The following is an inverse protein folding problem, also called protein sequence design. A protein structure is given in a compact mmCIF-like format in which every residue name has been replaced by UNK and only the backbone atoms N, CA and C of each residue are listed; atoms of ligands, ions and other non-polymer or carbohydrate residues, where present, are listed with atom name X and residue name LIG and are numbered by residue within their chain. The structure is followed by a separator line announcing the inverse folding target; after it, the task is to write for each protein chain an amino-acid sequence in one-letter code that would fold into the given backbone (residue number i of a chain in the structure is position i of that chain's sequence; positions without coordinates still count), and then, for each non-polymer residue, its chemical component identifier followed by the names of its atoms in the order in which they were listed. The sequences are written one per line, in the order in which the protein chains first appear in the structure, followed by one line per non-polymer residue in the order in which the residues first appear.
data_IF_775677022395
#
_entry.id   IF_775677022395
#
_cell.length_a   1.000
_cell.length_b   1.000
_cell.length_c   1.000
_cell.angle_alpha   90.00
_cell.angle_beta   90.00
_cell.angle_gamma   90.00
#
_symmetry.space_group_name_H-M   'P 1'
#
loop_
_entity.id
_entity.type
_entity.pdbx_description
1 polymer ?
#
# COMPACT_ATOMS: atom_id res chain seq x y z
N UNK A 1 28.80 38.71 -20.55
CA UNK A 1 27.84 39.35 -19.32
C UNK A 1 26.56 39.19 -19.36
N UNK A 2 26.08 38.40 -18.74
CA UNK A 2 24.31 37.99 -18.38
C UNK A 2 23.67 36.76 -18.67
N UNK A 3 22.61 36.04 -17.66
CA UNK A 3 22.74 35.46 -17.42
C UNK A 3 20.95 35.38 -17.49
N UNK A 4 19.88 33.70 -17.96
CA UNK A 4 18.95 33.44 -17.34
C UNK A 4 18.81 32.36 -18.16
N UNK A 5 19.02 30.84 -17.65
CA UNK A 5 18.41 30.04 -17.97
C UNK A 5 17.33 30.35 -17.44
N UNK A 6 16.50 29.77 -17.78
CA UNK A 6 15.36 28.31 -17.46
C UNK A 6 14.72 27.79 -17.98
N UNK A 7 14.56 26.19 -17.73
CA UNK A 7 14.69 24.88 -17.81
C UNK A 7 13.66 23.96 -19.17
N UNK A 8 14.43 23.94 -20.25
CA UNK A 8 13.94 22.76 -20.46
C UNK A 8 14.37 21.09 -20.25
N UNK A 9 13.63 20.24 -20.36
CA UNK A 9 14.09 19.15 -20.02
C UNK A 9 12.89 18.30 -19.42
N UNK A 10 12.08 17.14 -20.82
CA UNK A 10 11.73 16.21 -20.51
C UNK A 10 12.18 15.52 -18.90
N UNK A 11 11.45 14.86 -18.35
CA UNK A 11 11.94 14.03 -17.28
C UNK A 11 12.51 12.15 -17.20
N UNK A 12 13.51 12.26 -16.75
CA UNK A 12 14.17 11.19 -17.17
C UNK A 12 13.36 9.82 -16.47
N UNK A 13 13.63 8.37 -17.93
CA UNK A 13 12.38 7.55 -17.93
C UNK A 13 12.57 6.52 -16.15
N UNK A 14 13.67 6.93 -15.69
CA UNK A 14 13.68 6.21 -14.21
C UNK A 14 11.66 6.58 -13.73
N UNK A 15 11.69 8.27 -13.82
CA UNK A 15 10.16 8.45 -13.48
C UNK A 15 9.47 8.01 -13.70
N UNK A 16 9.00 7.76 -15.12
CA UNK A 16 8.00 6.92 -15.89
C UNK A 16 7.73 5.89 -15.35
N UNK A 17 9.21 4.67 -14.91
CA UNK A 17 9.11 3.88 -14.48
C UNK A 17 8.27 3.80 -13.03
N UNK A 18 9.16 4.85 -11.82
CA UNK A 18 8.19 4.82 -10.63
C UNK A 18 6.57 5.02 -10.80
N UNK A 19 6.20 5.70 -12.18
CA UNK A 19 4.59 5.59 -12.05
C UNK A 19 3.42 4.01 -11.85
N UNK A 20 4.93 2.95 -12.86
CA UNK A 20 4.33 1.87 -12.58
C UNK A 20 4.31 1.01 -11.46
N UNK A 21 5.45 1.22 -10.59
CA UNK A 21 5.86 0.14 -9.88
C UNK A 21 5.06 -0.31 -8.14
N UNK A 22 3.46 0.04 -8.54
CA UNK A 22 2.61 -0.24 -7.89
C UNK A 22 1.49 -0.91 -8.27
N UNK A 23 1.35 -1.05 -10.10
CA UNK A 23 0.31 -1.69 -10.78
C UNK A 23 0.69 -3.13 -10.59
N UNK A 24 1.95 -3.59 -10.12
CA UNK A 24 1.97 -5.07 -10.17
C UNK A 24 1.65 -5.92 -8.63
N UNK A 25 1.43 -5.30 -7.54
CA UNK A 25 1.58 -5.81 -6.56
C UNK A 25 -0.46 -5.88 -6.04
N UNK A 26 -0.91 -5.58 -6.87
CA UNK A 26 -2.56 -5.89 -6.62
C UNK A 26 -3.19 -7.05 -7.46
N UNK A 27 -2.00 -7.17 -8.99
CA UNK A 27 -2.74 -8.44 -9.44
C UNK A 27 -2.10 -10.05 -8.88
N UNK A 28 -0.71 -9.68 -8.97
CA UNK A 28 -0.22 -11.20 -7.74
C UNK A 28 -0.77 -11.84 -6.48
N UNK A 29 -1.66 -10.99 -5.74
CA UNK A 29 -1.97 -11.40 -4.64
C UNK A 29 -4.03 -11.40 -4.54
N UNK A 30 -4.48 -10.69 -5.53
CA UNK A 30 -5.71 -11.58 -5.48
C UNK A 30 -6.11 -12.18 -6.70
N UNK A 31 -4.88 -12.90 -7.10
CA UNK A 31 -5.09 -13.98 -7.63
C UNK A 31 -5.05 -15.31 -6.93
N UNK A 32 -4.25 -14.75 -5.70
CA UNK A 32 -4.13 -16.14 -5.03
C UNK A 32 -4.63 -16.27 -3.69
N UNK A 33 -5.58 -15.64 -3.38
CA UNK A 33 -5.95 -15.56 -1.96
C UNK A 33 -7.58 -16.25 -2.49
N UNK A 34 -8.11 -15.74 -3.64
CA UNK A 34 -9.27 -15.83 -4.30
C UNK A 34 -9.16 -17.50 -4.99
N UNK A 35 -7.73 -17.85 -5.43
CA UNK A 35 -7.21 -19.08 -6.08
C UNK A 35 -7.35 -20.72 -4.38
N UNK A 36 -6.78 -19.85 -3.96
CA UNK A 36 -6.55 -20.94 -2.53
C UNK A 36 -7.81 -21.06 -1.99
N UNK A 37 -8.58 -19.80 -1.84
CA UNK A 37 -10.04 -20.31 -0.64
C UNK A 37 -10.94 -20.92 -1.87
N UNK A 38 -10.81 -20.76 -3.03
CA UNK A 38 -11.41 -21.88 -4.05
C UNK A 38 -11.01 -23.49 -3.90
N UNK A 39 -9.73 -23.62 -4.05
CA UNK A 39 -9.00 -24.95 -4.12
C UNK A 39 -9.43 -25.49 -2.67
N UNK A 40 -9.65 -25.28 -1.47
CA UNK A 40 -9.20 -25.52 -0.41
C UNK A 40 -11.29 -25.92 -0.20
N UNK A 41 -12.05 -24.79 -0.35
CA UNK A 41 -13.46 -25.42 -0.31
C UNK A 41 -13.87 -26.53 -1.77
N UNK A 42 -13.18 -26.97 -2.49
CA UNK A 42 -13.13 -27.89 -3.79
C UNK A 42 -12.67 -29.29 -3.07
N UNK A 43 -11.72 -28.86 -2.35
CA UNK A 43 -10.91 -30.25 -1.69
C UNK A 43 -12.13 -31.06 -0.55
N UNK A 44 -12.25 -30.14 0.41
CA UNK A 44 -13.31 -30.63 0.82
C UNK A 44 -14.86 -31.16 0.54
N UNK A 45 -14.94 -30.33 -0.24
CA UNK A 45 -16.43 -30.71 -1.14
C UNK A 45 -16.25 -32.36 -2.08
N UNK A 46 -15.12 -32.51 -2.50
CA UNK A 46 -14.82 -33.55 -3.05
C UNK A 46 -14.53 -34.67 -2.34
N UNK A 47 -13.99 -34.75 -1.08
CA UNK A 47 -13.89 -35.61 -0.09
C UNK A 47 -15.14 -36.17 0.61
N UNK A 48 -15.98 -34.94 1.11
CA UNK A 48 -17.54 -34.96 1.23
C UNK A 48 -18.30 -35.78 0.61
N UNK A 49 -18.03 -35.52 -0.43
CA UNK A 49 -18.61 -36.02 -1.78
C UNK A 49 -18.37 -37.31 -2.36
N UNK A 50 -17.19 -37.77 -1.93
CA UNK A 50 -16.74 -39.68 -2.74
C UNK A 50 -17.35 -40.18 -1.66
N UNK A 51 -18.06 -40.40 -0.54
CA UNK A 51 -18.25 -41.28 0.51
C UNK A 51 -19.67 -41.46 0.62
N UNK A 52 -20.45 -40.58 -0.49
CA UNK A 52 -22.03 -41.25 -0.34
C UNK A 52 -22.50 -41.37 -1.50
N UNK A 53 -22.21 -42.83 -1.99
CA UNK A 53 -22.75 -42.82 -3.20
C UNK A 53 -22.72 -42.81 -4.46
N UNK A 54 -22.23 -43.81 -5.35
CA UNK A 54 -22.40 -45.33 -5.10
C UNK A 54 -23.55 -45.63 -6.35
N UNK A 55 -23.46 -45.85 -8.40
CA UNK A 55 -24.91 -46.14 -8.41
C UNK A 55 -24.98 -45.92 -9.82
N UNK A 56 -24.99 -46.06 -11.02
CA UNK A 56 -25.47 -46.78 -12.36
C UNK A 56 -26.30 -45.64 -12.61
N UNK A 57 -26.27 -45.64 -14.58
CA UNK A 57 -26.93 -45.64 -15.31
C UNK A 57 -27.37 -44.21 -16.63
N UNK A 58 -27.01 -44.58 -17.95
CA UNK A 58 -26.95 -44.60 -19.18
C UNK A 58 -27.92 -43.40 -19.48
N UNK A 59 -27.96 -42.78 -20.72
CA UNK A 59 -28.41 -42.59 -21.84
C UNK A 59 -28.87 -41.10 -22.46
N UNK A 60 -28.56 -41.03 -23.90
CA UNK A 60 -29.36 -40.11 -24.66
C UNK A 60 -29.30 -38.75 -24.81
N UNK A 61 -29.05 -38.34 -25.93
CA UNK A 61 -28.63 -37.58 -26.92
C UNK A 61 -30.38 -36.53 -26.80
N UNK A 62 -29.36 -35.17 -27.74
CA UNK A 62 -29.50 -34.49 -28.96
C UNK A 62 -29.96 -33.01 -28.36
N UNK A 63 -29.05 -31.94 -29.72
CA UNK A 63 -28.86 -30.96 -30.47
C UNK A 63 -30.15 -29.86 -30.11
N UNK A 64 -29.65 -28.69 -30.43
CA UNK A 64 -29.40 -27.88 -32.22
C UNK A 64 -29.09 -26.34 -31.80
N UNK A 65 -28.49 -26.34 -32.91
CA UNK A 65 -27.41 -25.06 -33.63
C UNK A 65 -28.63 -23.79 -33.64
N UNK A 66 -27.91 -22.04 -33.53
CA UNK A 66 -27.03 -21.69 -34.44
C UNK A 66 -26.42 -20.76 -34.30
N UNK A 67 -25.88 -19.87 -34.96
CA UNK A 67 -24.14 -19.25 -35.10
C UNK A 67 -25.25 -17.74 -35.67
N UNK A 68 -23.89 -16.78 -35.56
CA UNK A 68 -23.05 -16.48 -35.74
C UNK A 68 -22.54 -15.25 -36.33
N UNK A 69 -21.13 -14.92 -36.39
CA UNK A 69 -20.33 -13.47 -36.93
C UNK A 69 -20.46 -12.41 -36.30
N UNK A 70 -19.36 -11.65 -36.06
CA UNK A 70 -19.46 -10.17 -36.82
C UNK A 70 -18.66 -9.40 -35.24
N UNK A 71 -17.00 -9.10 -35.52
CA UNK A 71 -16.51 -8.18 -34.78
C UNK A 71 -16.23 -7.00 -36.28
N UNK A 72 -16.27 -5.96 -35.29
CA UNK A 72 -15.20 -4.91 -36.07
C UNK A 72 -15.31 -2.99 -35.53
N UNK A 73 -14.51 -2.59 -35.31
CA UNK A 73 -14.83 -1.18 -34.63
C UNK A 73 -14.97 -0.25 -35.99
N UNK A 74 -14.93 1.01 -35.51
CA UNK A 74 -14.67 2.42 -35.58
C UNK A 74 -15.35 3.03 -37.09
N UNK A 75 -15.60 4.14 -37.07
CA UNK A 75 -15.93 5.59 -36.95
C UNK A 75 -16.51 6.67 -37.61
N UNK A 76 -17.48 7.52 -36.73
CA UNK A 76 -18.32 8.24 -37.59
C UNK A 76 -19.78 8.95 -36.90
N UNK A 77 -19.39 10.16 -36.24
CA UNK A 77 -20.12 10.91 -35.28
C UNK A 77 -21.83 10.70 -35.08
N UNK A 78 -21.70 10.14 -33.93
CA UNK A 78 -23.24 10.62 -32.93
C UNK A 78 -22.58 10.26 -32.03
N UNK A 79 -23.23 11.44 -31.12
CA UNK A 79 -23.43 11.74 -29.18
C UNK A 79 -23.56 10.57 -28.81
N UNK A 80 -23.00 9.99 -27.49
CA UNK A 80 -24.02 9.16 -26.37
C UNK A 80 -24.29 10.32 -24.97
N UNK A 81 -25.20 10.02 -25.01
CA UNK A 81 -25.71 11.08 -23.88
C UNK A 81 -25.65 10.02 -22.37
N UNK A 82 -25.20 10.59 -21.69
CA UNK A 82 -24.88 10.14 -20.29
C UNK A 82 -25.93 11.51 -19.67
N UNK A 83 -27.10 10.66 -19.24
CA UNK A 83 -28.26 10.92 -17.88
C UNK A 83 -28.31 10.46 -16.81
N UNK A 84 -27.77 11.15 -16.11
CA UNK A 84 -27.62 10.56 -14.39
C UNK A 84 -29.43 10.57 -13.53
N UNK A 85 -30.06 10.21 -13.12
CA UNK A 85 -30.59 10.19 -11.96
C UNK A 85 -31.25 8.45 -11.43
N UNK A 86 -31.50 8.12 -10.03
CA UNK A 86 -31.83 7.25 -9.76
C UNK A 86 -31.54 5.70 -9.64
N UNK A 87 -30.72 5.50 -8.72
CA UNK A 87 -31.51 4.87 -7.48
C UNK A 87 -30.60 3.99 -6.09
N UNK A 88 -30.66 4.73 -5.08
CA UNK A 88 -30.38 4.32 -3.51
C UNK A 88 -31.29 3.70 -2.84
N UNK A 89 -31.04 2.01 -3.28
CA UNK A 89 -32.03 1.54 -1.92
C UNK A 89 -30.69 1.62 -0.63
N UNK A 90 -32.00 1.63 0.66
CA UNK A 90 -31.04 1.58 2.23
C UNK A 90 -31.72 -0.08 2.37
N UNK A 91 -31.63 -0.41 3.25
CA UNK A 91 -32.32 -1.29 4.21
C UNK A 91 -32.93 -1.40 5.00
N UNK A 92 -33.86 -1.95 4.85
CA UNK A 92 -35.45 -2.13 5.44
C UNK A 92 -35.51 -3.29 6.55
N UNK A 93 -35.55 -3.47 7.40
CA UNK A 93 -36.31 -4.47 8.77
C UNK A 93 -35.48 -5.08 9.65
N UNK A 94 -35.75 -4.11 10.90
CA UNK A 94 -35.90 -5.04 12.33
C UNK A 94 -36.44 -3.39 13.20
N UNK A 95 -37.56 -3.89 13.90
CA UNK A 95 -38.19 -3.32 14.56
C UNK A 95 -39.71 -2.75 14.43
N UNK A 96 -40.59 -3.94 14.07
CA UNK A 96 -42.08 -3.83 14.24
C UNK A 96 -42.09 -4.88 15.37
N UNK A 97 -42.49 -4.34 16.63
CA UNK A 97 -43.00 -5.53 17.66
C UNK A 97 -42.66 -4.97 19.28
N UNK A 98 -43.62 -4.12 18.87
CA UNK A 98 -43.71 -4.07 21.03
C UNK A 98 -44.65 -2.92 21.37
N UNK A 99 -45.80 -2.50 22.17
CA UNK A 99 -46.82 -1.19 21.70
C UNK A 99 -46.62 -0.69 22.83
N UNK A 100 -47.07 0.68 23.07
CA UNK A 100 -46.79 1.65 23.93
C UNK A 100 -46.96 2.33 25.19
N UNK A 101 -45.88 2.98 25.61
CA UNK A 101 -46.97 3.75 26.76
C UNK A 101 -46.14 5.43 26.68
N UNK A 102 -47.26 5.75 27.49
CA UNK A 102 -47.22 7.71 27.38
C UNK A 102 -46.77 8.17 28.37
N UNK A 103 -46.74 9.49 28.30
CA UNK A 103 -46.23 10.51 28.96
C UNK A 103 -44.93 10.81 29.67
N UNK A 104 -44.48 12.47 28.86
CA UNK A 104 -44.64 13.67 29.33
C UNK A 104 -44.11 14.62 28.65
N UNK A 105 -44.67 15.69 28.64
CA UNK A 105 -44.14 17.12 28.15
C UNK A 105 -42.81 17.99 28.50
N UNK A 106 -42.18 18.29 27.09
CA UNK A 106 -40.53 19.49 27.51
C UNK A 106 -41.14 20.22 26.56
N UNK A 107 -40.33 21.18 26.95
CA UNK A 107 -41.06 22.72 26.44
C UNK A 107 -40.41 23.29 24.80
N UNK A 108 -40.86 23.61 24.24
CA UNK A 108 -40.34 23.91 23.40
C UNK A 108 -38.95 24.64 23.16
N UNK A 109 -38.02 24.08 22.01
CA UNK A 109 -36.84 24.88 22.46
C UNK A 109 -36.76 26.95 21.35
N UNK A 110 -35.91 27.26 21.77
CA UNK A 110 -36.20 29.04 21.49
C UNK A 110 -35.59 28.74 19.93
N UNK A 111 -36.14 29.61 18.77
CA UNK A 111 -35.52 29.62 17.91
C UNK A 111 -33.97 30.15 17.59
N UNK A 112 -32.98 29.67 16.94
CA UNK A 112 -31.81 29.62 16.59
C UNK A 112 -31.89 30.42 15.19
N UNK A 113 -31.20 32.10 15.46
CA UNK A 113 -30.74 32.41 14.67
C UNK A 113 -30.10 31.90 13.95
N UNK A 114 -29.97 31.36 13.03
CA UNK A 114 -28.49 30.73 12.25
C UNK A 114 -28.29 31.92 10.99
N UNK A 115 -27.05 32.80 11.50
CA UNK A 115 -26.60 33.64 9.87
C UNK A 115 -25.55 32.11 9.43
N UNK A 116 -26.57 32.14 8.69
CA UNK A 116 -26.10 31.43 7.27
C UNK A 116 -24.61 32.07 6.61
N UNK A 117 -23.29 31.95 7.24
CA UNK A 117 -22.62 31.97 6.24
C UNK A 117 -22.46 30.79 4.82
N UNK A 118 -23.22 31.28 3.74
CA UNK A 118 -22.74 29.96 2.88
C UNK A 118 -21.52 30.56 2.01
N UNK A 119 -20.41 29.75 2.31
CA UNK A 119 -19.26 29.54 1.83
C UNK A 119 -19.40 28.64 0.69
N UNK A 120 -19.31 29.11 -0.35
CA UNK A 120 -19.14 28.43 -1.67
C UNK A 120 -17.88 27.92 -1.79
N UNK A 121 -18.01 26.50 -2.06
CA UNK A 121 -17.62 25.02 -2.10
C UNK A 121 -16.10 25.34 -2.55
N UNK A 122 -15.19 25.43 -1.67
CA UNK A 122 -13.77 24.57 -1.12
C UNK A 122 -14.08 23.28 -1.54
N UNK A 123 -13.33 22.98 -2.49
CA UNK A 123 -12.88 21.09 -2.95
C UNK A 123 -12.71 20.67 -1.43
N UNK A 124 -12.87 19.48 -1.23
CA UNK A 124 -12.17 18.86 0.08
C UNK A 124 -10.58 19.10 0.20
N UNK A 125 -10.07 20.17 1.20
CA UNK A 125 -8.71 20.04 1.19
C UNK A 125 -8.32 18.27 1.90
N UNK A 126 -7.41 18.21 1.20
CA UNK A 126 -6.53 16.81 1.44
C UNK A 126 -6.08 16.31 2.50
N UNK A 127 -6.29 15.52 3.12
CA UNK A 127 -5.38 15.57 4.76
C UNK A 127 -4.59 14.02 4.05
N UNK A 128 -3.32 14.75 4.87
CA UNK A 128 -2.00 13.67 5.15
C UNK A 128 -2.06 13.02 6.56
N UNK A 129 -2.09 11.88 6.91
CA UNK A 129 -2.42 11.09 7.76
C UNK A 129 -0.67 10.13 8.19
N UNK A 130 -0.61 9.86 9.95
CA UNK A 130 0.61 8.48 9.95
C UNK A 130 -0.13 7.91 10.56
N UNK A 131 -0.24 6.24 10.04
CA UNK A 131 -0.57 5.17 11.05
C UNK A 131 0.73 4.75 11.63
N UNK A 132 1.14 5.10 13.07
CA UNK A 132 2.40 4.69 13.49
C UNK A 132 2.50 3.04 13.96
N UNK A 133 1.21 2.84 14.13
CA UNK A 133 1.12 0.99 13.81
C UNK A 133 -0.03 0.70 12.49
N UNK A 134 0.09 -0.43 12.26
CA UNK A 134 -0.81 -0.62 10.71
C UNK A 134 -2.27 -0.88 11.43
N UNK A 135 -2.44 -1.04 12.52
CA UNK A 135 -4.09 -1.16 13.53
C UNK A 135 -4.11 -0.09 13.37
N UNK A 136 -3.68 1.43 13.56
CA UNK A 136 -4.09 2.80 13.51
C UNK A 136 -4.40 3.20 12.18
N UNK A 137 -4.03 2.49 11.00
CA UNK A 137 -5.15 2.93 9.82
C UNK A 137 -6.82 3.24 10.24
N UNK A 138 -6.96 4.47 9.84
CA UNK A 138 -8.64 5.14 10.01
C UNK A 138 -9.15 4.56 8.54
N UNK A 139 -8.30 5.20 7.47
CA UNK A 139 -8.91 5.40 6.21
C UNK A 139 -8.32 4.26 5.02
N UNK A 140 -9.45 3.20 4.96
CA UNK A 140 -8.64 1.90 3.82
C UNK A 140 -9.03 2.35 2.57
N UNK A 141 -9.32 3.56 2.18
CA UNK A 141 -9.44 4.30 1.27
C UNK A 141 -8.57 5.66 0.74
N UNK A 142 -7.07 5.30 0.88
CA UNK A 142 -6.57 6.52 0.61
C UNK A 142 -5.12 5.92 -0.29
N UNK A 143 -4.43 6.97 -0.40
CA UNK A 143 -2.81 6.98 -1.11
C UNK A 143 -2.13 6.36 -0.21
N UNK A 144 -1.72 5.39 0.17
CA UNK A 144 -0.33 4.65 1.55
C UNK A 144 1.10 4.80 0.78
N UNK A 145 1.52 5.21 1.65
CA UNK A 145 2.97 5.20 1.37
C UNK A 145 3.92 4.37 2.71
N UNK A 146 4.11 2.97 2.53
CA UNK A 146 4.43 2.04 3.30
C UNK A 146 5.90 2.34 3.94
N UNK A 147 6.00 1.89 4.90
CA UNK A 147 7.53 2.92 5.42
C UNK A 147 8.17 1.40 6.33
N UNK A 148 8.90 1.01 6.21
CA UNK A 148 10.02 0.30 7.02
C UNK A 148 10.96 0.24 6.89
N UNK A 149 11.76 1.38 7.69
CA UNK A 149 13.54 2.32 7.53
C UNK A 149 14.27 1.23 7.65
N UNK A 150 14.43 0.13 8.57
CA UNK A 150 15.73 -0.40 9.20
C UNK A 150 14.62 -2.30 8.66
N UNK A 151 14.50 -3.10 7.85
CA UNK A 151 14.98 -2.36 6.44
C UNK A 151 14.25 -2.98 5.10
N UNK A 152 13.54 -3.23 5.27
CA UNK A 152 12.72 -3.46 3.98
C UNK A 152 12.58 -2.29 2.89
N UNK A 153 12.36 -1.53 3.47
CA UNK A 153 12.10 -0.32 2.58
C UNK A 153 13.06 0.33 1.59
N UNK A 154 14.15 0.70 2.72
CA UNK A 154 15.18 1.23 2.31
C UNK A 154 16.02 -0.12 1.26
N UNK A 155 15.57 -1.49 1.41
CA UNK A 155 16.25 -2.41 0.70
C UNK A 155 15.57 -2.13 -0.54
N UNK A 156 14.08 -2.20 -0.79
CA UNK A 156 13.07 -1.90 -1.80
C UNK A 156 13.98 -1.00 -2.80
N UNK A 157 14.15 0.20 -2.27
CA UNK A 157 14.56 1.43 -2.80
C UNK A 157 15.99 1.28 -3.52
N UNK A 158 17.27 0.36 -2.81
CA UNK A 158 18.21 -0.01 -3.18
C UNK A 158 18.40 -1.18 -4.34
N UNK A 159 17.52 -1.94 -3.86
CA UNK A 159 17.33 -2.71 -5.49
C UNK A 159 16.94 -1.99 -6.80
N UNK A 160 15.83 -1.39 -6.37
CA UNK A 160 15.12 -0.42 -7.57
C UNK A 160 16.14 0.70 -8.13
N UNK A 161 17.22 1.40 -7.58
CA UNK A 161 17.87 2.03 -8.31
C UNK A 161 19.19 0.92 -8.77
N UNK A 162 19.19 0.07 -8.49
CA UNK A 162 20.10 -0.66 -9.45
C UNK A 162 19.62 -1.59 -10.61
N UNK A 163 18.37 -1.14 -11.15
CA UNK A 163 17.84 -1.32 -12.37
C UNK A 163 17.06 -2.73 -11.95
N UNK A 164 16.26 -3.45 -11.05
CA UNK A 164 15.93 -4.22 -10.99
C UNK A 164 14.56 -3.87 -11.24
N UNK A 165 13.83 -4.16 -11.93
CA UNK A 165 12.60 -3.92 -12.72
C UNK A 165 11.06 -4.61 -11.90
N UNK A 166 10.86 -4.90 -11.45
CA UNK A 166 10.17 -5.65 -10.07
C UNK A 166 10.69 -6.32 -8.66
N UNK A 167 9.71 -6.10 -7.54
CA UNK A 167 10.23 -7.03 -6.56
C UNK A 167 8.40 -7.40 -6.20
N UNK A 168 8.63 -8.49 -6.09
CA UNK A 168 7.93 -9.58 -5.34
C UNK A 168 7.49 -10.09 -3.65
N UNK A 169 6.90 -8.80 -2.91
CA UNK A 169 6.72 -9.16 -1.13
C UNK A 169 6.23 -10.72 -0.92
N UNK A 170 6.90 -11.50 -0.13
CA UNK A 170 6.53 -12.43 0.39
C UNK A 170 6.51 -12.55 2.28
N UNK A 171 5.37 -13.16 2.52
CA UNK A 171 4.92 -13.57 3.83
C UNK A 171 6.07 -13.92 5.00
N UNK A 172 6.61 -14.75 4.11
CA UNK A 172 7.52 -15.88 5.08
C UNK A 172 8.72 -16.21 4.19
N UNK A 173 9.58 -17.26 5.16
CA UNK A 173 10.67 -17.67 4.08
C UNK A 173 10.04 -18.94 3.16
N UNK A 174 8.89 -19.58 3.38
CA UNK A 174 8.62 -20.94 3.06
C UNK A 174 7.42 -20.11 1.54
N UNK A 175 7.01 -18.95 1.74
CA UNK A 175 6.32 -18.12 0.55
C UNK A 175 7.38 -17.78 -0.56
N UNK A 176 8.41 -17.47 0.30
CA UNK A 176 9.33 -17.19 -0.84
C UNK A 176 10.26 -17.90 -1.81
N UNK A 177 10.27 -19.30 -1.15
CA UNK A 177 10.51 -20.21 -1.40
C UNK A 177 9.61 -20.95 -2.95
N UNK A 178 8.34 -20.86 -2.15
CA UNK A 178 7.16 -21.21 -3.22
C UNK A 178 7.54 -20.42 -4.15
N UNK A 179 7.45 -19.09 -4.31
CA UNK A 179 7.23 -18.31 -5.30
C UNK A 179 8.67 -18.42 -5.75
N UNK A 180 9.64 -18.31 -5.61
CA UNK A 180 11.02 -19.04 -6.46
C UNK A 180 10.77 -20.24 -7.29
N UNK A 181 10.30 -21.51 -6.54
CA UNK A 181 9.80 -22.80 -8.04
C UNK A 181 9.28 -21.79 -8.91
N UNK A 182 8.41 -21.01 -9.08
CA UNK A 182 7.38 -20.42 -10.13
C UNK A 182 8.16 -19.48 -10.99
N UNK A 183 9.21 -18.88 -10.07
CA UNK A 183 9.62 -17.59 -10.94
C UNK A 183 11.11 -17.70 -10.48
N UNK A 184 12.15 -18.73 -10.96
CA UNK A 184 13.42 -19.49 -11.57
C UNK A 184 14.18 -18.04 -11.45
N UNK A 185 14.33 -17.27 -12.17
CA UNK A 185 14.99 -15.72 -12.59
C UNK A 185 14.73 -15.06 -11.50
N UNK A 186 14.09 -14.99 -10.65
CA UNK A 186 13.89 -13.48 -9.84
C UNK A 186 15.14 -13.97 -8.09
N UNK A 187 15.70 -13.17 -8.11
CA UNK A 187 16.84 -13.18 -7.10
C UNK A 187 15.94 -13.29 -5.72
N UNK A 188 16.30 -14.20 -5.28
CA UNK A 188 15.44 -14.79 -3.47
C UNK A 188 16.25 -13.94 -2.56
N UNK A 189 15.89 -12.79 -2.22
CA UNK A 189 16.22 -12.08 -1.26
C UNK A 189 15.00 -11.99 0.15
N UNK A 190 15.90 -11.61 1.57
CA UNK A 190 15.10 -11.84 2.83
C UNK A 190 16.04 -11.81 4.11
N UNK A 191 15.37 -12.02 4.46
CA UNK A 191 16.02 -12.29 6.37
C UNK A 191 15.71 -13.31 7.47
N UNK A 192 16.30 -13.87 8.68
CA UNK A 192 15.80 -14.24 9.42
C UNK A 192 17.09 -14.24 10.77
N UNK A 193 16.76 -13.22 11.91
CA UNK A 193 17.46 -13.09 12.68
C UNK A 193 18.64 -11.74 12.04
N UNK A 194 18.11 -11.34 10.91
CA UNK A 194 19.23 -10.31 9.81
C UNK A 194 20.29 -10.96 8.76
N UNK A 195 20.05 -12.47 9.19
CA UNK A 195 20.74 -13.32 7.90
C UNK A 195 20.14 -13.51 7.20
N UNK A 196 20.73 -14.31 5.76
CA UNK A 196 20.21 -14.58 4.56
C UNK A 196 19.21 -15.96 5.14
N UNK A 197 18.18 -16.21 5.05
CA UNK A 197 17.99 -18.14 5.16
C UNK A 197 19.02 -18.70 3.81
N UNK A 198 18.70 -20.21 4.57
CA UNK A 198 19.71 -20.93 3.46
C UNK A 198 18.78 -20.95 2.21
N UNK A 199 20.05 -21.19 1.14
CA UNK A 199 19.13 -21.35 -0.44
C UNK A 199 18.85 -19.95 -0.58
N UNK A 200 18.83 -18.59 0.23
CA UNK A 200 18.66 -17.20 -0.17
C UNK A 200 20.06 -16.61 -0.99
N UNK A 201 19.64 -15.73 -2.15
CA UNK A 201 21.06 -15.43 -2.52
C UNK A 201 21.30 -14.15 -1.71
N UNK A 202 20.63 -13.86 -1.18
CA UNK A 202 20.89 -12.35 -0.38
C UNK A 202 19.91 -12.20 0.87
N UNK A 203 20.18 -11.25 1.59
CA UNK A 203 19.69 -11.06 3.24
C UNK A 203 19.02 -9.57 2.61
N UNK A 204 18.78 -9.02 3.35
CA UNK A 204 18.33 -7.95 3.69
C UNK A 204 18.62 -6.41 3.65
N UNK A 205 20.26 -6.28 3.51
CA UNK A 205 20.89 -5.16 3.12
C UNK A 205 20.84 -4.37 2.09
N UNK A 206 20.17 -3.18 2.42
CA UNK A 206 20.24 -2.40 1.34
C UNK A 206 21.85 -1.91 0.83
N UNK A 207 23.03 -1.68 1.74
CA UNK A 207 24.63 -1.80 1.48
C UNK A 207 24.63 -2.99 0.61
N UNK A 208 24.43 -3.95 0.40
CA UNK A 208 24.59 -5.06 0.22
C UNK A 208 23.55 -5.19 -1.77
N UNK A 209 22.77 -4.88 -1.31
CA UNK A 209 21.90 -4.58 -2.64
C UNK A 209 22.53 -3.27 -3.01
N UNK A 210 23.25 -2.10 -2.24
CA UNK A 210 23.50 -1.01 -3.51
C UNK A 210 24.70 -1.03 -4.21
N UNK A 211 25.83 -2.63 -3.82
CA UNK A 211 26.67 -2.80 -4.27
C UNK A 211 26.22 -4.10 -5.87
N UNK A 212 25.28 -4.36 -5.43
CA UNK A 212 24.98 -5.54 -6.40
C UNK A 212 24.41 -5.06 -8.12
N UNK A 213 25.09 -6.10 -8.88
CA UNK A 213 24.46 -5.89 -10.36
C UNK A 213 23.36 -6.91 -10.72
N UNK A 214 22.16 -6.04 -10.22
CA UNK A 214 21.40 -6.62 -10.62
C UNK A 214 20.31 -6.45 -11.66
N UNK A 215 20.86 -5.53 -12.63
CA UNK A 215 20.06 -4.96 -13.85
C UNK A 215 19.40 -5.97 -14.46
N UNK A 216 17.89 -5.54 -14.42
CA UNK A 216 16.99 -6.66 -15.11
C UNK A 216 16.55 -7.67 -14.92
N UNK A 217 17.08 -8.43 -13.25
CA UNK A 217 16.99 -9.19 -12.46
C UNK A 217 15.62 -8.87 -11.77
N UNK A 218 14.49 -9.41 -11.75
CA UNK A 218 13.44 -9.44 -10.65
C UNK A 218 13.87 -9.80 -9.54
N UNK A 219 13.04 -9.46 -8.16
CA UNK A 219 13.48 -10.02 -6.56
C UNK A 219 12.23 -10.95 -6.39
N UNK A 220 12.52 -11.27 -5.21
CA UNK A 220 11.57 -11.52 -4.44
C UNK A 220 11.80 -11.29 -2.72
N UNK A 221 11.12 -10.58 -1.90
CA UNK A 221 11.74 -10.03 -1.13
C UNK A 221 11.28 -10.52 0.44
N UNK A 222 11.25 -11.55 0.72
CA UNK A 222 10.17 -12.16 2.09
C UNK A 222 11.13 -11.04 2.90
N UNK A 223 10.39 -10.44 3.80
CA UNK A 223 10.00 -9.87 5.07
C UNK A 223 9.06 -9.97 6.14
N UNK A 224 9.20 -10.13 7.35
CA UNK A 224 8.47 -10.03 8.70
C UNK A 224 7.19 -8.93 8.84
N UNK A 225 7.12 -8.12 7.95
CA UNK A 225 5.84 -7.44 7.69
C UNK A 225 5.19 -7.05 6.57
N UNK A 226 5.72 -7.23 5.88
CA UNK A 226 5.55 -6.68 4.31
C UNK A 226 3.82 -7.50 4.38
N UNK A 227 3.39 -8.75 3.99
CA UNK A 227 2.47 -8.87 4.03
C UNK A 227 0.73 -8.80 4.95
N UNK A 228 1.48 -8.60 6.13
CA UNK A 228 0.29 -7.73 7.32
C UNK A 228 0.19 -6.11 6.68
N UNK A 229 0.87 -5.67 6.22
CA UNK A 229 0.40 -4.53 5.61
C UNK A 229 -0.03 -4.26 4.54
N UNK A 230 0.66 -5.16 3.13
CA UNK A 230 -0.31 -5.05 2.35
C UNK A 230 -1.81 -5.50 2.20
N UNK A 231 -1.87 -6.96 3.29
CA UNK A 231 -2.98 -7.18 3.47
C UNK A 231 -4.35 -5.78 4.02
N UNK A 232 -3.82 -5.23 4.86
CA UNK A 232 -4.49 -4.01 5.42
C UNK A 232 -4.96 -2.94 4.73
N UNK A 233 -4.25 -2.84 3.44
CA UNK A 233 -3.91 -1.79 2.06
C UNK A 233 -4.69 -2.87 0.93
N UNK A 234 -5.31 -3.88 1.07
CA UNK A 234 -6.15 -4.71 0.00
C UNK A 234 -6.97 -3.41 -0.77
N UNK A 235 -7.31 -2.65 -0.26
CA UNK A 235 -8.56 -2.08 -0.81
C UNK A 235 -8.30 -0.36 -1.53
N UNK A 236 -7.22 0.01 -1.33
CA UNK A 236 -6.15 0.81 -1.66
C UNK A 236 -6.28 1.82 -2.59
N UNK A 237 -6.12 2.91 -3.23
CA UNK A 237 -5.98 3.52 -4.51
C UNK A 237 -4.65 3.03 -4.81
N UNK A 238 -3.79 3.14 -4.49
CA UNK A 238 -2.61 3.04 -4.61
C UNK A 238 -1.48 2.71 -3.23
N UNK A 239 -0.61 2.41 -3.38
CA UNK A 239 0.85 1.88 -2.32
C UNK A 239 1.88 2.20 -2.42
N UNK A 240 2.66 3.30 -2.32
CA UNK A 240 4.09 3.52 -2.29
C UNK A 240 4.76 2.74 -1.10
N UNK A 241 6.02 2.17 -1.81
CA UNK A 241 7.15 2.11 -0.83
C UNK A 241 8.31 3.57 -0.56
N UNK A 242 8.42 4.16 1.08
CA UNK A 242 8.54 5.07 1.45
C UNK A 242 10.28 4.99 2.54
N UNK A 243 11.19 5.62 1.90
CA UNK A 243 12.66 5.41 2.42
C UNK A 243 13.01 7.00 2.98
N UNK A 244 13.94 7.30 3.75
CA UNK A 244 14.76 8.36 3.81
C UNK A 244 15.25 8.66 2.68
N UNK A 245 15.79 7.58 2.04
CA UNK A 245 16.82 7.58 1.07
C UNK A 245 15.72 7.66 -0.81
N UNK A 246 14.36 7.80 -0.57
CA UNK A 246 13.28 8.49 -1.47
C UNK A 246 12.53 9.34 -1.15
N UNK A 247 12.44 9.68 -0.14
CA UNK A 247 11.33 10.67 1.40
C UNK A 247 10.83 11.67 -0.15
N UNK A 248 11.95 12.69 -0.73
CA UNK A 248 11.38 13.67 -1.51
C UNK A 248 10.37 12.99 -2.98
N UNK A 249 11.10 11.85 -3.38
CA UNK A 249 10.26 11.50 -4.59
C UNK A 249 8.95 10.64 -4.20
N UNK A 250 8.80 10.18 -3.25
CA UNK A 250 7.55 9.47 -2.80
C UNK A 250 6.65 10.28 -2.61
N UNK A 251 7.33 11.57 -1.44
CA UNK A 251 6.37 12.52 -1.26
C UNK A 251 5.90 13.33 -2.76
N UNK A 252 6.35 13.36 -3.26
CA UNK A 252 5.97 14.53 -4.86
C UNK A 252 4.85 13.13 -5.50
N UNK A 253 4.96 11.87 -5.24
CA UNK A 253 4.32 10.71 -5.88
C UNK A 253 2.75 10.37 -5.31
N UNK A 254 3.20 10.43 -3.77
CA UNK A 254 2.02 10.28 -3.39
C UNK A 254 0.76 11.81 -3.45
N UNK A 255 1.32 13.02 -3.51
CA UNK A 255 0.65 13.69 -3.31
C UNK A 255 -0.30 13.83 -5.19
N UNK A 256 0.47 13.66 -6.14
CA UNK A 256 0.11 13.15 -7.39
C UNK A 256 -1.08 12.48 -7.88
N UNK A 257 -0.78 11.10 -7.05
CA UNK A 257 -1.59 10.19 -7.01
C UNK A 257 -2.85 10.36 -5.93
N UNK A 258 -2.54 10.94 -5.12
CA UNK A 258 -3.52 11.16 -3.86
C UNK A 258 -4.70 12.12 -5.14
N UNK A 259 -3.86 13.61 -5.14
CA UNK A 259 -5.12 14.03 -6.23
C UNK A 259 -5.70 13.67 -6.87
N UNK A 260 -5.17 12.73 -8.00
CA UNK A 260 -5.86 12.22 -9.36
C UNK A 260 -7.01 11.22 -8.98
N UNK A 261 -6.88 10.13 -7.88
CA UNK A 261 -7.88 9.85 -6.95
C UNK A 261 -8.42 10.33 -6.14
N UNK A 262 -8.47 12.01 -6.19
CA UNK A 262 -9.32 12.47 -5.14
C UNK A 262 -9.69 11.15 -3.51
N UNK A 263 -8.77 11.20 -3.10
CA UNK A 263 -8.10 10.47 -2.17
C UNK A 263 -7.31 11.04 -1.16
N UNK A 264 -7.38 10.92 0.18
CA UNK A 264 -6.57 11.39 1.35
C UNK A 264 -5.40 10.66 1.24
N UNK A 265 -4.33 10.85 1.81
CA UNK A 265 -3.03 10.25 1.52
C UNK A 265 -2.59 9.79 3.35
N UNK A 266 -2.20 8.70 3.59
CA UNK A 266 -1.24 7.70 4.70
C UNK A 266 -0.19 7.26 4.58
N UNK A 267 0.75 7.78 5.18
CA UNK A 267 1.71 7.28 5.57
C UNK A 267 1.80 6.04 6.85
N UNK A 268 1.65 5.10 6.47
CA UNK A 268 2.24 3.72 7.65
C UNK A 268 3.45 3.29 7.79
N UNK A 269 4.03 3.35 9.17
CA UNK A 269 4.81 2.31 10.01
C UNK A 269 4.29 0.85 10.12
N UNK A 270 5.50 0.59 9.64
CA UNK A 270 5.37 -1.29 9.80
C UNK A 270 5.30 -2.02 10.94
N UNK A 271 5.67 -1.09 11.90
CA UNK A 271 6.00 -0.89 13.45
C UNK A 271 7.03 -2.41 13.60
N UNK A 272 7.36 -2.60 14.67
CA UNK A 272 7.99 -3.80 15.57
C UNK A 272 7.54 -5.20 14.85
N UNK A 273 8.36 -6.26 14.87
CA UNK A 273 8.07 -7.19 14.85
C UNK A 273 6.65 -7.71 15.19
N UNK A 274 5.26 -7.87 14.63
CA UNK A 274 4.25 -8.11 15.09
C UNK A 274 3.34 -7.23 14.92
N UNK A 275 4.06 -5.85 14.16
CA UNK A 275 3.11 -5.00 14.07
C UNK A 275 2.36 -3.91 15.49
N UNK A 276 3.08 -4.55 16.73
CA UNK A 276 2.22 -4.42 17.64
C UNK A 276 2.65 -3.17 18.38
N UNK A 277 4.47 -2.29 18.43
CA UNK A 277 4.87 -1.63 18.88
C UNK A 277 5.86 -0.47 17.83
N UNK A 278 5.33 0.88 18.32
CA UNK A 278 6.01 1.99 17.65
C UNK A 278 7.53 1.55 17.49
N UNK A 279 8.15 1.67 16.09
CA UNK A 279 9.41 1.66 15.65
C UNK A 279 9.65 3.18 15.19
N UNK A 280 11.04 3.21 15.99
CA UNK A 280 10.99 4.74 16.46
C UNK A 280 11.62 5.32 14.96
N UNK A 281 12.57 4.39 14.15
CA UNK A 281 13.09 4.30 12.81
C UNK A 281 11.84 4.90 12.14
N UNK A 282 11.02 4.01 12.04
CA UNK A 282 9.71 4.31 11.10
C UNK A 282 9.20 5.20 11.18
N UNK A 283 8.89 6.18 12.75
CA UNK A 283 8.20 6.95 13.05
C UNK A 283 8.90 8.24 12.28
N UNK A 284 10.45 8.07 12.79
CA UNK A 284 11.32 9.16 11.72
C UNK A 284 11.25 9.37 10.09
N UNK A 285 11.25 8.64 9.68
CA UNK A 285 10.97 8.09 8.04
C UNK A 285 9.58 8.70 7.91
N UNK A 286 8.54 8.34 8.79
CA UNK A 286 7.26 8.76 7.89
C UNK A 286 7.29 10.29 8.34
N UNK A 287 7.36 11.17 9.42
CA UNK A 287 8.06 12.60 9.49
C UNK A 287 8.70 13.01 8.66
N UNK A 288 9.65 12.28 7.91
CA UNK A 288 10.53 13.10 6.59
C UNK A 288 10.21 12.59 5.79
N UNK A 289 8.72 11.72 4.89
CA UNK A 289 8.16 12.16 4.14
C UNK A 289 6.69 13.01 4.24
N UNK A 290 6.62 13.20 5.92
CA UNK A 290 4.86 14.06 5.82
C UNK A 290 5.74 15.92 5.80
N UNK A 291 6.80 15.61 6.42
CA UNK A 291 7.72 17.00 6.23
C UNK A 291 8.02 17.54 4.66
N UNK A 292 8.75 16.25 4.00
CA UNK A 292 8.70 17.03 2.50
C UNK A 292 7.33 16.92 1.73
N UNK A 293 6.51 16.26 1.81
CA UNK A 293 4.55 16.08 1.76
C UNK A 293 4.16 18.01 1.71
N UNK A 294 4.47 17.98 3.34
CA UNK A 294 3.66 19.75 3.87
C UNK A 294 4.16 20.43 3.26
N UNK A 295 5.58 20.27 3.18
CA UNK A 295 6.88 21.45 2.12
C UNK A 295 6.45 21.45 0.56
N UNK A 296 5.90 20.50 0.07
CA UNK A 296 5.13 20.81 -1.27
C UNK A 296 4.03 21.17 -1.67
N UNK A 297 3.19 20.90 -0.93
CA UNK A 297 1.92 21.78 -0.69
C UNK A 297 1.30 22.04 0.63
N UNK A 298 1.61 22.68 1.05
CA UNK A 298 0.78 24.00 1.92
C UNK A 298 -0.53 24.03 2.46
N UNK A 299 -1.26 23.70 1.70
CA UNK A 299 -2.85 23.36 1.45
C UNK A 299 -3.43 22.36 2.32
N UNK A 300 -2.30 20.83 2.16
CA UNK A 300 -2.24 19.80 2.95
C UNK A 300 -3.02 19.92 4.67
N UNK A 301 -3.94 19.40 4.74
CA UNK A 301 -4.51 18.51 6.25
C UNK A 301 -3.32 18.02 6.91
N UNK A 302 -2.37 18.49 7.45
CA UNK A 302 -2.16 16.67 8.59
C UNK A 302 -3.00 16.93 9.68
N UNK A 303 -2.50 15.45 10.02
CA UNK A 303 -3.45 15.00 11.15
C UNK A 303 -2.66 15.44 12.49
N UNK A 304 -2.91 14.89 13.95
CA UNK A 304 -1.85 15.19 15.08
C UNK A 304 -0.92 14.21 14.84
N UNK A 305 -1.21 13.14 14.59
CA UNK A 305 -0.10 12.17 13.94
C UNK A 305 0.86 12.38 13.03
N UNK A 306 0.60 12.90 11.96
CA UNK A 306 1.53 13.65 10.82
C UNK A 306 2.43 14.90 11.38
N UNK A 307 1.82 15.42 12.62
CA UNK A 307 2.51 16.64 13.09
C UNK A 307 3.23 16.29 13.52
N UNK A 308 2.91 15.16 14.85
CA UNK A 308 4.13 14.66 15.85
C UNK A 308 4.95 13.94 15.32
N UNK A 309 4.98 13.40 14.33
CA UNK A 309 6.46 12.54 13.62
C UNK A 309 6.92 13.75 12.99
N UNK A 310 6.27 14.23 11.95
CA UNK A 310 7.07 15.75 11.90
C UNK A 310 8.13 16.39 12.35
N UNK A 311 7.48 16.97 13.93
CA UNK A 311 8.30 17.40 14.62
C UNK A 311 9.44 16.84 15.03
N UNK A 312 9.31 15.40 14.96
CA UNK A 312 10.22 14.48 15.75
C UNK A 312 11.09 14.37 14.80
N UNK A 313 10.71 14.25 13.25
CA UNK A 313 11.91 14.31 12.40
C UNK A 313 12.59 15.65 12.24
N UNK A 314 11.87 16.74 12.72
CA UNK A 314 12.76 18.18 12.34
C UNK A 314 13.35 18.21 13.42
N UNK A 315 13.47 17.45 14.84
CA UNK A 315 14.53 17.94 15.75
C UNK A 315 15.69 16.92 15.75
N UNK A 316 15.35 15.92 14.88
CA UNK A 316 16.88 14.63 14.68
C UNK A 316 17.34 14.77 13.42
N UNK A 317 16.85 15.84 12.63
CA UNK A 317 17.24 15.63 10.63
C UNK A 317 18.46 15.79 10.41
N UNK A 318 19.36 16.73 11.44
CA UNK A 318 20.94 16.69 11.57
C UNK A 318 21.58 16.12 12.11
N UNK A 319 20.88 15.01 12.71
CA UNK A 319 22.10 13.83 13.22
C UNK A 319 20.92 12.29 12.61
N UNK A 320 20.45 12.01 11.87
CA UNK A 320 19.73 10.75 11.48
C UNK A 320 20.10 9.83 11.61
N UNK A 321 21.84 9.34 11.14
CA UNK A 321 22.00 8.30 12.18
C UNK A 321 22.21 7.81 13.32
N UNK A 322 22.76 8.91 13.70
CA UNK A 322 22.68 8.41 15.60
C UNK A 322 21.06 8.47 15.87
N UNK A 323 20.08 9.16 15.40
CA UNK A 323 19.09 8.76 15.35
C UNK A 323 18.47 7.35 15.73
N UNK A 324 18.40 6.76 14.25
CA UNK A 324 18.04 5.45 13.52
C UNK A 324 19.41 4.52 14.65
N UNK A 325 20.08 4.76 14.89
CA UNK A 325 20.90 4.02 15.83
C UNK A 325 20.65 3.58 16.65
N UNK A 326 20.03 4.90 17.48
CA UNK A 326 19.72 4.78 19.19
C UNK A 326 18.30 4.11 19.01
N UNK A 327 17.48 3.60 18.35
CA UNK A 327 16.08 2.80 18.04
C UNK A 327 17.14 1.52 18.30
N UNK A 328 15.39 1.03 19.18
CA UNK A 328 15.73 -0.49 19.51
C UNK A 328 16.48 -1.36 18.21
N UNK A 329 15.67 -1.40 17.28
CA UNK A 329 16.07 -1.56 16.35
C UNK A 329 17.47 -2.18 15.73
N UNK A 330 17.73 -0.51 15.65
CA UNK A 330 19.11 -0.34 14.91
C UNK A 330 20.09 -0.32 15.59
N UNK A 331 19.91 -0.63 16.88
CA UNK A 331 20.71 -0.89 17.96
C UNK A 331 20.97 -2.75 18.08
N UNK A 332 20.08 -3.38 17.47
CA UNK A 332 19.80 -4.64 17.56
C UNK A 332 20.75 -4.99 16.65
N UNK A 333 20.85 -4.32 15.00
CA UNK A 333 21.20 -4.32 14.06
C UNK A 333 22.81 -4.28 14.20
N UNK A 334 23.27 -2.74 14.75
CA UNK A 334 24.70 -2.38 15.04
C UNK A 334 25.40 -4.27 15.77
N UNK A 335 24.55 -4.66 16.94
CA UNK A 335 25.41 -5.93 17.67
C UNK A 335 25.18 -6.59 17.07
N UNK A 336 24.49 -7.14 15.72
CA UNK A 336 24.70 -8.13 14.59
C UNK A 336 25.87 -7.63 13.69
N UNK A 337 26.18 -6.67 13.70
CA UNK A 337 27.47 -6.06 12.74
C UNK A 337 26.54 -5.73 11.19
N UNK A 338 25.74 -4.86 11.47
CA UNK A 338 25.13 -4.44 10.20
C UNK A 338 25.10 -2.79 10.61
N UNK A 339 25.94 -1.80 11.15
CA UNK A 339 26.20 -0.89 11.52
C UNK A 339 26.04 0.08 10.02
N UNK A 340 26.59 -0.09 9.10
CA UNK A 340 27.15 0.34 7.45
C UNK A 340 25.19 0.47 6.92
N UNK A 341 24.15 -0.64 7.57
CA UNK A 341 23.32 -0.94 6.75
C UNK A 341 22.48 0.49 7.51
N UNK A 342 22.73 0.61 9.02
CA UNK A 342 21.80 1.49 9.39
C UNK A 342 22.49 3.25 9.02
N UNK A 343 23.40 3.38 9.21
CA UNK A 343 24.20 4.35 8.13
C UNK A 343 23.58 4.36 6.76
N UNK A 344 23.47 3.91 5.97
CA UNK A 344 23.08 4.01 4.82
C UNK A 344 21.57 3.93 4.67
N UNK A 345 20.88 3.74 5.95
CA UNK A 345 19.15 4.01 5.69
C UNK A 345 19.26 5.83 5.88
N UNK A 346 19.94 6.30 6.95
CA UNK A 346 19.95 7.56 7.30
C UNK A 346 19.71 8.43 5.93
#
# INVERSE_FOLDING_TARGET
MHIKKVYNGDAPVWLQHAITIIATLIAATAISSVAWTQMENQVDNNQARSEKNGSVLEGFDDRLDEGGYGRTLELSGVRVKANAEEALVTPARLGELLPERHTRSSPPPLPAHNIGVRVHGQGKSMRIDVALLPSLIRDTDSVFVIVDILRASSSIVALLQRGVPAIVPAASVEQARGLRQRLPDHLLCGEVDGLPPPGFDYGNSPVEFAALDAHGRPAILATSNGTRLLNQVSEASAVLVGALLNREAVARSVLALARDHSRDATVVCAASPGGRSIALEDALGAGAIAEAALRLDDSLQPTDAARFVRAAFLARRDDLAQALASARHGAELIEAGFETDVEYCA
#
